data_IF_198652805156
#
_entry.id   IF_198652805156
#
_cell.length_a   1.000
_cell.length_b   1.000
_cell.length_c   1.000
_cell.angle_alpha   90.00
_cell.angle_beta   90.00
_cell.angle_gamma   90.00
#
_symmetry.space_group_name_H-M   'P 1'
#
loop_
_entity.id
_entity.type
_entity.pdbx_description
1 polymer ?
#
# COMPACT_ATOMS: atom_id res chain seq x y z
N UNK A 1 -9.35 30.14 12.87
CA UNK A 1 -10.08 28.89 13.73
C UNK A 1 -10.67 28.32 12.19
N UNK A 2 -11.66 28.24 11.60
CA UNK A 2 -12.68 27.70 10.85
C UNK A 2 -12.14 27.04 9.61
N UNK A 3 -11.27 28.14 9.05
CA UNK A 3 -10.16 28.02 8.12
C UNK A 3 -9.01 26.83 8.36
N UNK A 4 -8.14 27.29 9.32
CA UNK A 4 -7.27 26.37 9.98
C UNK A 4 -8.04 25.02 10.49
N UNK A 5 -8.76 25.02 10.45
CA UNK A 5 -9.59 23.44 10.72
C UNK A 5 -9.44 22.17 9.86
N UNK A 6 -10.28 23.43 8.41
CA UNK A 6 -10.37 23.08 7.06
C UNK A 6 -8.82 22.85 6.59
N UNK A 7 -7.88 23.55 6.45
CA UNK A 7 -6.61 23.25 6.15
C UNK A 7 -5.87 22.56 7.33
N UNK A 8 -5.78 22.31 8.38
CA UNK A 8 -4.93 21.22 8.93
C UNK A 8 -5.37 19.53 8.58
N UNK A 9 -6.94 19.82 8.39
CA UNK A 9 -7.59 18.68 8.23
C UNK A 9 -6.90 17.85 6.57
N UNK A 10 -6.94 19.16 5.68
CA UNK A 10 -6.13 18.70 4.56
C UNK A 10 -4.81 18.28 4.29
N UNK A 11 -4.22 18.91 5.40
CA UNK A 11 -2.74 18.64 5.73
C UNK A 11 -2.26 17.61 5.48
N UNK A 12 -3.51 17.04 7.15
CA UNK A 12 -3.60 15.18 7.21
C UNK A 12 -3.67 14.31 6.17
N UNK A 13 -4.47 15.17 5.55
CA UNK A 13 -5.19 13.62 3.97
C UNK A 13 -3.80 13.77 2.97
N UNK A 14 -3.44 15.23 2.54
CA UNK A 14 -2.51 14.69 1.70
C UNK A 14 -1.08 13.86 2.29
N UNK A 15 -0.64 14.39 3.79
CA UNK A 15 0.50 13.54 4.32
C UNK A 15 0.18 12.02 4.58
N UNK A 16 -1.16 11.45 4.31
CA UNK A 16 -1.25 10.22 4.46
C UNK A 16 -1.29 9.52 3.14
N UNK A 17 -1.70 10.31 2.61
CA UNK A 17 -1.37 9.83 0.74
C UNK A 17 -0.27 9.79 0.54
N UNK A 18 0.69 10.79 0.34
CA UNK A 18 2.06 11.07 -0.03
C UNK A 18 2.82 9.92 0.51
N UNK A 19 2.25 9.53 2.06
CA UNK A 19 3.16 8.37 3.06
C UNK A 19 3.26 7.18 1.93
N UNK A 20 2.10 6.80 1.74
CA UNK A 20 1.96 5.50 0.29
C UNK A 20 2.36 5.61 -0.87
N UNK A 21 2.05 7.06 -1.52
CA UNK A 21 2.71 7.29 -2.54
C UNK A 21 4.82 7.01 -2.79
N UNK A 22 5.18 7.69 -1.48
CA UNK A 22 6.52 7.98 -1.42
C UNK A 22 7.54 6.05 -0.73
N UNK A 23 6.35 5.64 -0.02
CA UNK A 23 6.85 3.94 0.82
C UNK A 23 7.68 3.45 0.13
N UNK A 24 9.09 2.97 -0.01
CA UNK A 24 10.00 1.59 -0.42
C UNK A 24 8.72 0.44 -0.85
N UNK A 25 9.25 -0.04 -2.02
CA UNK A 25 8.33 -1.39 -2.19
C UNK A 25 8.53 -2.44 -1.56
N UNK A 26 6.91 -2.92 -0.88
CA UNK A 26 6.89 -4.03 0.08
C UNK A 26 7.44 -3.62 1.36
N UNK A 27 7.59 -2.39 2.20
CA UNK A 27 7.43 -1.04 3.07
C UNK A 27 6.02 -1.88 3.78
N UNK A 28 6.25 -2.22 4.89
CA UNK A 28 4.78 -2.50 6.08
C UNK A 28 5.00 -1.49 7.08
N UNK A 29 4.25 -0.38 6.43
CA UNK A 29 4.02 0.85 8.20
C UNK A 29 2.74 0.77 8.33
N UNK A 30 2.57 0.00 9.50
CA UNK A 30 1.31 0.14 10.26
C UNK A 30 0.94 1.58 11.21
N UNK A 31 0.24 2.39 10.28
CA UNK A 31 -0.17 3.68 10.80
C UNK A 31 -1.39 3.72 10.94
N UNK A 32 -1.66 4.27 12.32
CA UNK A 32 -3.26 4.72 12.79
C UNK A 32 -3.85 5.78 11.67
N UNK A 33 -4.45 5.02 11.26
CA UNK A 33 -5.53 6.02 10.11
C UNK A 33 -6.55 6.76 10.97
N UNK A 34 -6.54 7.78 11.45
CA UNK A 34 -7.42 8.87 12.18
C UNK A 34 -8.82 9.26 11.24
N UNK A 35 -9.82 8.61 11.87
CA UNK A 35 -11.58 8.56 11.06
C UNK A 35 -11.84 9.57 10.49
N UNK A 36 -11.84 9.75 9.63
CA UNK A 36 -11.71 11.35 9.05
C UNK A 36 -13.06 11.98 9.43
N UNK A 37 -13.46 13.24 9.68
CA UNK A 37 -14.02 13.68 10.06
C UNK A 37 -14.42 14.96 9.58
N UNK A 38 -15.13 15.49 9.12
CA UNK A 38 -15.21 16.93 8.35
C UNK A 38 -15.95 17.87 9.72
N UNK A 39 -15.24 18.88 9.35
CA UNK A 39 -15.12 20.20 10.35
C UNK A 39 -16.53 20.69 10.31
N UNK A 40 -17.33 21.21 10.96
CA UNK A 40 -18.90 21.61 11.59
C UNK A 40 -18.98 22.49 10.31
N UNK A 41 -17.71 23.62 9.94
CA UNK A 41 -18.24 24.70 8.89
C UNK A 41 -17.89 23.96 7.44
N UNK A 42 -18.72 24.74 6.70
CA UNK A 42 -18.22 24.57 4.95
C UNK A 42 -17.39 24.30 4.79
N UNK A 43 -16.67 23.89 3.67
CA UNK A 43 -15.35 23.96 2.63
C UNK A 43 -15.16 25.73 2.41
N UNK A 44 -14.15 26.29 3.05
CA UNK A 44 -14.23 27.77 2.53
C UNK A 44 -13.84 27.49 0.76
N UNK A 45 -14.18 28.67 0.27
CA UNK A 45 -13.89 28.50 -1.20
C UNK A 45 -12.88 28.19 -2.06
N UNK A 46 -11.89 29.54 -1.09
CA UNK A 46 -9.96 29.32 -1.55
C UNK A 46 -9.32 28.11 -1.06
N UNK A 47 -9.78 26.89 -0.63
CA UNK A 47 -9.33 25.90 -0.66
C UNK A 47 -9.82 24.52 -1.42
N UNK A 48 -10.83 25.18 -2.16
CA UNK A 48 -11.62 24.16 -3.32
C UNK A 48 -10.60 22.98 -4.23
N UNK A 49 -10.04 23.76 -5.13
CA UNK A 49 -8.90 23.63 -5.79
C UNK A 49 -7.99 22.29 -4.82
N UNK A 50 -7.44 22.79 -4.01
CA UNK A 50 -6.56 21.76 -2.93
C UNK A 50 -7.20 20.91 -2.45
N UNK A 51 -8.53 20.30 -2.20
CA UNK A 51 -9.57 19.66 -1.74
C UNK A 51 -9.87 18.73 -2.94
N UNK A 52 -9.58 19.40 -4.03
CA UNK A 52 -9.51 18.38 -5.43
C UNK A 52 -8.29 17.62 -5.74
N UNK A 53 -6.99 18.22 -5.33
CA UNK A 53 -5.93 17.63 -5.50
C UNK A 53 -5.18 16.47 -4.57
N UNK A 54 -6.34 16.75 -3.15
CA UNK A 54 -6.06 16.03 -2.70
C UNK A 54 -6.85 14.49 -2.45
N UNK A 55 -8.12 14.60 -3.08
CA UNK A 55 -8.92 13.46 -3.96
C UNK A 55 -8.18 13.08 -4.70
N UNK A 56 -7.36 13.48 -5.60
CA UNK A 56 -6.53 13.01 -6.93
C UNK A 56 -5.64 12.48 -6.52
N UNK A 57 -4.90 12.97 -5.31
CA UNK A 57 -3.43 11.79 -4.74
C UNK A 57 -4.19 10.48 -3.93
N UNK A 58 -5.07 10.60 -2.88
CA UNK A 58 -6.08 9.84 -2.73
C UNK A 58 -6.40 8.95 -3.69
N UNK A 59 -6.87 8.88 -4.68
CA UNK A 59 -6.45 7.90 -5.57
C UNK A 59 -5.21 7.39 -6.41
N UNK A 60 -4.66 7.99 -6.62
CA UNK A 60 -3.21 7.44 -6.88
C UNK A 60 -2.70 6.18 -5.82
N UNK A 61 -3.14 7.17 -4.62
CA UNK A 61 -2.18 6.36 -3.60
C UNK A 61 -3.20 4.76 -3.86
N UNK A 62 -4.34 4.91 -3.78
CA UNK A 62 -5.25 3.54 -3.80
C UNK A 62 -4.63 3.09 -5.24
N UNK A 63 -4.66 3.65 -6.25
CA UNK A 63 -4.09 2.23 -7.41
C UNK A 63 -2.81 1.77 -7.01
N UNK A 64 -1.90 2.32 -6.52
CA UNK A 64 -0.59 1.85 -6.04
C UNK A 64 -0.67 0.70 -5.40
N UNK A 65 -1.39 0.86 -4.07
CA UNK A 65 -1.60 -0.03 -3.16
C UNK A 65 -2.36 -1.67 -3.56
N UNK A 66 -3.49 -1.12 -4.91
CA UNK A 66 -3.85 -2.04 -5.46
C UNK A 66 -3.04 -3.03 -6.55
N UNK A 67 -1.97 -2.29 -7.15
CA UNK A 67 -1.21 -2.46 -7.71
C UNK A 67 0.12 -3.37 -7.04
N UNK A 68 0.56 -3.10 -5.60
CA UNK A 68 1.56 -4.05 -4.65
C UNK A 68 0.73 -5.44 -4.36
N UNK A 69 -0.44 -5.20 -4.11
CA UNK A 69 -1.62 -6.17 -3.63
C UNK A 69 -1.74 -7.64 -5.05
N UNK A 70 -1.59 -7.04 -6.20
CA UNK A 70 -1.88 -7.93 -7.39
C UNK A 70 0.04 -8.49 -7.62
N UNK A 71 0.58 -7.65 -7.11
CA UNK A 71 2.19 -8.15 -7.35
C UNK A 71 2.02 -9.28 -6.08
N UNK A 72 1.91 -8.92 -5.26
CA UNK A 72 1.90 -10.16 -3.87
C UNK A 72 0.99 -11.25 -4.70
N UNK A 73 0.02 -11.07 -4.68
CA UNK A 73 -0.86 -12.78 -5.26
C UNK A 73 -0.12 -13.24 -6.17
N UNK A 74 0.45 -12.68 -7.13
CA UNK A 74 1.10 -13.36 -8.28
C UNK A 74 2.67 -14.01 -7.76
N UNK A 75 3.49 -13.28 -6.92
CA UNK A 75 4.45 -14.15 -6.24
C UNK A 75 3.49 -15.54 -5.58
N UNK A 76 3.02 -14.93 -4.29
CA UNK A 76 2.17 -16.31 -4.08
C UNK A 76 1.59 -17.31 -4.48
N UNK A 77 1.11 -16.93 -5.53
CA UNK A 77 0.72 -18.54 -6.38
C UNK A 77 1.95 -18.78 -7.39
N UNK A 78 2.96 -18.01 -7.28
CA UNK A 78 3.95 -18.72 -8.03
C UNK A 78 5.11 -19.72 -6.88
N UNK A 79 5.30 -19.26 -5.92
CA UNK A 79 5.41 -20.35 -4.66
C UNK A 79 4.77 -21.68 -4.30
N UNK A 80 2.98 -21.14 -4.58
CA UNK A 80 2.58 -22.48 -4.22
C UNK A 80 2.83 -23.57 -5.34
N UNK A 81 3.36 -23.08 -6.74
CA UNK A 81 3.16 -24.30 -7.61
C UNK A 81 4.98 -24.71 -7.62
N UNK A 82 5.78 -24.56 -6.44
CA UNK A 82 6.53 -25.11 -6.65
C UNK A 82 6.77 -26.57 -5.56
N UNK A 83 6.67 -27.65 -6.51
CA UNK A 83 6.60 -29.20 -5.66
C UNK A 83 7.59 -28.77 -4.56
N UNK A 84 6.88 -29.23 -3.49
CA UNK A 84 7.62 -29.74 -2.06
C UNK A 84 8.78 -30.55 -2.80
N UNK A 85 9.89 -29.96 -1.63
CA UNK A 85 10.71 -31.06 -2.26
C UNK A 85 11.00 -32.94 -1.57
N UNK A 86 10.39 -33.33 -2.83
CA UNK A 86 10.52 -34.52 -2.71
C UNK A 86 11.63 -35.35 -1.44
N UNK A 87 11.08 -36.26 -0.44
CA UNK A 87 11.99 -36.52 0.42
C UNK A 87 13.09 -37.71 -0.32
N UNK A 88 14.11 -37.06 -0.21
CA UNK A 88 15.58 -38.07 -1.09
C UNK A 88 14.93 -39.56 -1.08
N UNK A 89 14.64 -40.13 -1.68
CA UNK A 89 14.63 -41.53 -2.20
C UNK A 89 16.05 -42.02 -2.16
N UNK A 90 16.28 -42.69 -0.99
CA UNK A 90 17.53 -43.35 -0.27
C UNK A 90 18.84 -42.91 -1.67
N UNK A 91 19.94 -42.33 -1.06
CA UNK A 91 21.21 -42.10 -2.11
C UNK A 91 21.56 -43.09 -2.45
N UNK A 92 21.25 -43.29 -3.85
CA UNK A 92 21.49 -44.52 -4.79
C UNK A 92 23.15 -44.48 -5.15
N UNK A 93 23.27 -45.29 -4.46
CA UNK A 93 25.53 -45.28 -4.84
C UNK A 93 24.99 -45.88 -6.25
N UNK A 94 25.80 -45.40 -7.16
CA UNK A 94 26.41 -46.51 -8.43
C UNK A 94 27.49 -46.59 -8.56
N UNK A 95 27.81 -47.84 -8.09
CA UNK A 95 28.94 -49.01 -8.12
C UNK A 95 29.63 -48.94 -9.31
N UNK A 96 30.87 -48.43 -9.47
CA UNK A 96 30.97 -48.13 -11.13
C UNK A 96 32.57 -49.52 -11.08
N UNK A 97 32.30 -50.81 -10.50
CA UNK A 97 33.08 -51.32 -11.26
C UNK A 97 33.02 -51.96 -12.47
N UNK A 98 34.04 -52.18 -13.74
CA UNK A 98 34.00 -52.59 -14.84
C UNK A 98 35.08 -52.16 -15.78
#
# INVERSE_FOLDING_TARGET
MMDEDWAALLDRLEADADRILTAPAGAVEVHDIIPWAPPSSPLPPHLADRARAVIDRQHAAMERARSELDGLRQHLGAVRRVPAPRPPDAPAYLDVDG
#
